data_IF_446928372553
#
_entry.id   IF_446928372553
#
_cell.length_a   1.000
_cell.length_b   1.000
_cell.length_c   1.000
_cell.angle_alpha   90.00
_cell.angle_beta   90.00
_cell.angle_gamma   90.00
#
_symmetry.space_group_name_H-M   'P 1'
#
loop_
_entity.id
_entity.type
_entity.pdbx_description
1 polymer ?
#
# COMPACT_ATOMS: atom_id res chain seq x y z
N UNK A 1 -9.42 -10.86 -40.75
CA UNK A 1 -10.82 -9.67 -41.02
C UNK A 1 -11.23 -9.06 -39.73
N UNK A 2 -11.09 -9.68 -38.45
CA UNK A 2 -11.29 -8.92 -37.53
C UNK A 2 -10.23 -7.92 -37.00
N UNK A 3 -8.60 -8.13 -36.75
CA UNK A 3 -7.39 -7.71 -36.65
C UNK A 3 -7.19 -6.01 -37.89
N UNK A 4 -7.78 -6.41 -38.29
CA UNK A 4 -7.87 -4.85 -39.49
C UNK A 4 -8.97 -4.23 -38.89
N UNK A 5 -9.96 -4.75 -38.88
CA UNK A 5 -11.18 -3.90 -38.47
C UNK A 5 -10.66 -3.40 -37.09
N UNK A 6 -10.16 -4.07 -35.82
CA UNK A 6 -9.69 -3.55 -34.50
C UNK A 6 -8.82 -3.12 -34.88
N UNK A 7 -7.33 -3.17 -35.53
CA UNK A 7 -6.63 -2.17 -35.77
C UNK A 7 -6.91 -0.48 -36.24
N UNK A 8 -8.38 -0.59 -37.45
CA UNK A 8 -8.89 0.98 -37.78
C UNK A 8 -9.80 1.28 -36.31
N UNK A 9 -10.37 0.70 -35.77
CA UNK A 9 -11.28 1.24 -34.38
C UNK A 9 -10.44 1.75 -33.10
N UNK A 10 -8.99 0.65 -33.06
CA UNK A 10 -7.30 1.72 -31.88
C UNK A 10 -7.50 2.92 -32.81
N UNK A 11 -7.23 3.17 -34.04
CA UNK A 11 -6.51 4.18 -34.85
C UNK A 11 -7.68 5.58 -34.73
N UNK A 12 -8.78 4.72 -34.66
CA UNK A 12 -9.84 6.15 -35.10
C UNK A 12 -10.33 6.71 -33.29
N UNK A 13 -10.54 5.58 -32.17
CA UNK A 13 -10.58 6.27 -30.79
C UNK A 13 -9.22 6.98 -31.00
N UNK A 14 -7.77 6.89 -31.13
CA UNK A 14 -6.78 8.14 -30.91
C UNK A 14 -6.77 9.14 -31.42
N UNK A 15 -7.03 8.93 -32.68
CA UNK A 15 -7.84 10.31 -33.42
C UNK A 15 -8.58 10.87 -32.56
N UNK A 16 -10.21 10.48 -32.52
CA UNK A 16 -10.88 11.14 -31.63
C UNK A 16 -10.08 11.79 -30.44
N UNK A 17 -9.80 11.03 -30.03
CA UNK A 17 -8.82 11.55 -28.43
C UNK A 17 -8.13 12.62 -28.64
N UNK A 18 -7.35 12.65 -29.81
CA UNK A 18 -6.48 14.05 -29.80
C UNK A 18 -7.57 15.16 -30.71
N UNK A 19 -8.58 15.15 -31.18
CA UNK A 19 -9.52 15.79 -31.76
C UNK A 19 -10.07 16.81 -30.81
N UNK A 20 -10.74 15.81 -29.39
CA UNK A 20 -11.16 16.18 -28.80
C UNK A 20 -9.78 16.82 -27.51
N UNK A 21 -8.92 16.70 -28.24
CA UNK A 21 -7.66 17.54 -26.95
C UNK A 21 -7.79 18.79 -27.71
N UNK A 22 -7.65 18.36 -29.01
CA UNK A 22 -7.55 20.08 -29.71
C UNK A 22 -8.81 20.98 -29.66
N UNK A 23 -9.68 20.79 -29.85
CA UNK A 23 -11.37 21.79 -29.55
C UNK A 23 -10.88 22.47 -28.45
N UNK A 24 -10.03 21.42 -27.03
CA UNK A 24 -9.89 22.13 -26.06
C UNK A 24 -8.77 23.49 -25.90
N UNK A 25 -7.90 23.35 -27.02
CA UNK A 25 -7.13 24.38 -26.68
C UNK A 25 -7.82 25.74 -27.25
N UNK A 26 -8.31 26.56 -26.53
CA UNK A 26 -8.65 27.94 -26.75
C UNK A 26 -10.33 27.63 -26.73
N UNK A 27 -10.69 26.31 -26.44
CA UNK A 27 -12.41 25.90 -26.00
C UNK A 27 -12.80 26.41 -24.60
N UNK A 28 -13.90 25.60 -24.19
CA UNK A 28 -14.23 25.91 -23.04
C UNK A 28 -14.00 24.48 -21.98
N UNK A 29 -14.15 24.95 -20.51
CA UNK A 29 -13.09 23.84 -20.12
C UNK A 29 -14.45 22.59 -19.59
N UNK A 30 -14.00 21.70 -19.84
CA UNK A 30 -14.97 20.49 -19.83
C UNK A 30 -14.71 19.70 -18.58
N UNK A 31 -16.21 19.67 -17.54
CA UNK A 31 -16.01 19.45 -16.14
C UNK A 31 -15.63 17.59 -15.96
N UNK A 32 -15.82 17.18 -16.81
CA UNK A 32 -15.52 15.93 -17.00
C UNK A 32 -13.94 15.03 -16.88
N UNK A 33 -13.42 16.20 -17.73
CA UNK A 33 -11.57 16.02 -17.98
C UNK A 33 -11.03 16.81 -16.83
N UNK A 34 -9.56 16.65 -16.69
CA UNK A 34 -8.58 17.61 -16.17
C UNK A 34 -7.50 17.31 -16.89
N UNK A 35 -7.02 18.60 -17.74
CA UNK A 35 -6.36 18.99 -18.42
C UNK A 35 -5.05 19.81 -18.34
N UNK A 36 -3.90 19.16 -18.25
CA UNK A 36 -2.89 20.27 -18.20
C UNK A 36 -1.88 20.34 -19.20
N UNK A 37 -0.85 21.23 -19.36
CA UNK A 37 0.48 21.28 -20.27
C UNK A 37 1.39 20.48 -19.19
N UNK A 38 2.21 19.69 -19.46
CA UNK A 38 3.61 19.41 -18.30
C UNK A 38 5.04 19.75 -19.89
N UNK A 39 5.86 20.07 -18.97
CA UNK A 39 7.11 20.18 -19.50
C UNK A 39 7.90 18.95 -19.05
N UNK A 40 8.47 17.98 -19.63
CA UNK A 40 9.24 16.38 -18.94
C UNK A 40 10.87 16.80 -18.98
N UNK A 41 11.04 16.87 -17.75
CA UNK A 41 12.52 17.10 -17.45
C UNK A 41 13.03 15.93 -17.10
N UNK A 42 14.56 15.82 -17.77
CA UNK A 42 15.52 14.76 -17.33
C UNK A 42 16.73 15.82 -17.03
N UNK A 43 16.95 15.31 -15.32
CA UNK A 43 18.27 15.98 -14.68
C UNK A 43 17.98 17.59 -15.29
N UNK A 44 17.17 18.26 -14.98
CA UNK A 44 17.29 19.62 -15.46
C UNK A 44 16.53 20.39 -16.29
N UNK A 45 16.94 19.67 -17.61
CA UNK A 45 16.80 19.52 -19.02
C UNK A 45 15.69 19.52 -19.19
N UNK A 46 14.95 20.39 -20.08
CA UNK A 46 13.61 20.07 -20.56
C UNK A 46 14.04 19.40 -22.07
N UNK A 47 12.76 18.12 -22.36
CA UNK A 47 13.50 17.70 -23.41
C UNK A 47 11.89 17.36 -24.59
N UNK A 48 10.80 17.32 -23.58
CA UNK A 48 9.57 16.99 -24.18
C UNK A 48 8.41 18.10 -23.38
N UNK A 49 7.18 18.73 -23.94
CA UNK A 49 6.14 19.13 -23.71
C UNK A 49 4.65 18.59 -24.36
N UNK A 50 4.28 17.74 -23.37
CA UNK A 50 2.85 17.51 -23.49
C UNK A 50 1.78 18.09 -23.01
N UNK A 51 0.39 18.17 -23.75
CA UNK A 51 -0.30 18.32 -23.31
C UNK A 51 -1.54 16.95 -22.80
N UNK A 52 -1.71 17.44 -21.63
CA UNK A 52 -2.36 15.96 -20.74
C UNK A 52 -4.07 16.09 -20.70
N UNK A 53 -4.53 14.99 -20.77
CA UNK A 53 -5.72 15.17 -20.62
C UNK A 53 -6.21 13.77 -19.85
N UNK A 54 -7.10 13.76 -18.71
CA UNK A 54 -7.21 12.72 -17.96
C UNK A 54 -8.64 13.03 -17.88
N UNK A 55 -9.59 11.99 -17.19
CA UNK A 55 -11.13 11.41 -16.38
C UNK A 55 -11.05 11.97 -14.89
N UNK A 56 -11.57 13.30 -14.63
CA UNK A 56 -11.47 13.93 -12.53
C UNK A 56 -12.13 12.09 -12.45
N UNK A 57 -13.65 11.88 -12.85
CA UNK A 57 -13.80 10.38 -12.61
C UNK A 57 -13.20 8.92 -13.78
N UNK A 58 -12.68 8.47 -13.23
CA UNK A 58 -11.72 7.54 -13.99
C UNK A 58 -12.70 6.42 -14.41
N UNK A 59 -13.66 6.40 -13.04
CA UNK A 59 -14.88 5.20 -13.22
C UNK A 59 -15.97 5.09 -14.33
N UNK A 60 -16.05 6.47 -14.81
CA UNK A 60 -17.05 6.63 -16.02
C UNK A 60 -16.80 6.10 -16.85
N UNK A 61 -14.94 6.23 -17.75
CA UNK A 61 -15.01 4.99 -19.37
C UNK A 61 -14.77 3.88 -18.22
N UNK A 62 -14.70 3.24 -17.48
CA UNK A 62 -14.32 2.07 -16.98
C UNK A 62 -15.77 1.50 -17.02
N UNK A 63 -17.13 2.09 -16.58
CA UNK A 63 -18.19 1.76 -16.32
C UNK A 63 -19.08 1.41 -17.94
N UNK A 64 -18.42 2.14 -18.60
CA UNK A 64 -19.09 2.40 -20.30
C UNK A 64 -18.85 1.07 -20.78
N UNK A 65 -17.26 1.11 -21.13
CA UNK A 65 -16.38 -0.13 -21.71
C UNK A 65 -16.23 -1.60 -21.04
N UNK A 66 -16.34 -1.56 -19.64
CA UNK A 66 -16.49 -2.91 -18.64
C UNK A 66 -18.00 -3.21 -18.48
N UNK A 67 -18.29 -2.23 -17.59
CA UNK A 67 -19.67 -2.82 -16.59
C UNK A 67 -20.88 -2.90 -17.72
N UNK A 68 -21.54 -2.23 -18.52
CA UNK A 68 -22.63 -2.12 -19.02
C UNK A 68 -22.48 -2.94 -20.03
N UNK A 69 -21.43 -3.41 -21.06
CA UNK A 69 -21.66 -4.43 -21.73
C UNK A 69 -21.69 -5.76 -20.95
N UNK A 70 -21.52 -5.56 -19.77
CA UNK A 70 -21.53 -7.11 -19.01
C UNK A 70 -22.88 -7.23 -18.83
N UNK A 71 -22.95 -8.61 -18.68
CA UNK A 71 -24.27 -9.22 -18.18
C UNK A 71 -24.53 -9.53 -16.64
N UNK A 72 -23.56 -9.25 -16.26
CA UNK A 72 -23.17 -8.66 -14.71
C UNK A 72 -21.75 -8.90 -14.30
N UNK A 73 -21.66 -8.10 -12.79
CA UNK A 73 -20.74 -7.51 -12.30
C UNK A 73 -19.88 -7.56 -10.94
N UNK A 74 -19.15 -8.52 -10.48
CA UNK A 74 -18.55 -9.25 -8.87
C UNK A 74 -17.54 -8.49 -8.76
N UNK A 75 -17.98 -7.17 -7.78
CA UNK A 75 -17.09 -6.50 -7.29
C UNK A 75 -16.33 -6.86 -5.99
N UNK A 76 -14.73 -7.64 -5.54
CA UNK A 76 -14.83 -7.71 -4.40
C UNK A 76 -13.33 -7.47 -3.98
N UNK A 77 -12.87 -7.18 -2.56
CA UNK A 77 -11.80 -6.66 -2.22
C UNK A 77 -12.07 -6.94 -0.34
N UNK A 78 -10.83 -7.03 0.17
CA UNK A 78 -10.84 -7.30 1.89
C UNK A 78 -11.02 -5.83 2.48
N UNK A 79 -10.97 -4.66 1.52
CA UNK A 79 -10.61 -3.75 2.12
C UNK A 79 -11.51 -2.81 0.93
N UNK A 80 -12.22 -3.54 0.22
CA UNK A 80 -13.52 -1.98 -0.43
C UNK A 80 -14.21 -0.84 0.32
N UNK A 81 -14.70 -1.24 1.57
CA UNK A 81 -15.17 -0.17 2.59
C UNK A 81 -14.12 1.18 2.65
N UNK A 82 -13.09 0.42 2.82
CA UNK A 82 -11.78 1.70 3.35
C UNK A 82 -12.04 2.12 4.68
N UNK A 83 -12.77 1.08 5.73
CA UNK A 83 -13.36 1.91 7.02
C UNK A 83 -14.12 3.33 7.06
N UNK A 84 -14.61 3.15 8.69
CA UNK A 84 -15.39 4.19 8.76
C UNK A 84 -16.79 4.03 9.46
N UNK A 85 -17.84 4.28 9.01
CA UNK A 85 -18.82 3.79 9.50
C UNK A 85 -19.67 3.18 8.02
N UNK A 86 -20.40 2.49 8.37
CA UNK A 86 -20.62 1.35 7.52
C UNK A 86 -21.30 1.70 6.68
N UNK A 87 -22.17 2.78 6.53
CA UNK A 87 -22.73 3.71 5.19
C UNK A 87 -21.59 4.56 4.55
N UNK A 88 -20.48 5.05 5.39
CA UNK A 88 -19.50 5.85 4.14
C UNK A 88 -18.58 5.10 3.94
N UNK A 89 -18.68 3.63 4.15
CA UNK A 89 -17.77 3.07 3.49
C UNK A 89 -18.09 2.29 2.37
N UNK A 90 -19.39 2.14 2.01
CA UNK A 90 -20.00 1.77 1.54
C UNK A 90 -20.55 2.48 0.11
N UNK A 91 -20.73 3.60 0.76
CA UNK A 91 -20.54 4.63 -0.23
C UNK A 91 -19.18 4.88 -1.55
N UNK A 92 -18.12 4.77 -0.02
CA UNK A 92 -17.07 5.03 -0.73
C UNK A 92 -16.67 3.55 -1.82
N UNK A 93 -17.35 2.16 -1.60
CA UNK A 93 -16.49 1.51 -2.49
C UNK A 93 -17.44 1.49 -3.56
N UNK A 94 -19.09 2.17 -3.77
CA UNK A 94 -20.01 2.25 -5.17
C UNK A 94 -19.15 3.50 -5.67
N UNK A 95 -18.71 4.37 -5.35
CA UNK A 95 -17.83 5.35 -5.88
C UNK A 95 -16.28 4.76 -6.91
N UNK A 96 -15.78 4.10 -6.04
CA UNK A 96 -14.43 3.43 -6.11
C UNK A 96 -14.77 2.32 -7.51
N UNK A 97 -15.89 1.65 -7.15
CA UNK A 97 -16.50 0.40 -8.58
C UNK A 97 -17.06 1.31 -9.73
N UNK A 98 -17.48 2.36 -9.72
CA UNK A 98 -18.12 2.68 -10.79
C UNK A 98 -19.68 2.82 -11.12
N UNK A 99 -20.13 2.00 -10.01
CA UNK A 99 -21.80 1.60 -9.74
C UNK A 99 -22.58 2.75 -9.37
N UNK A 100 -22.16 4.10 -9.11
CA UNK A 100 -22.90 5.19 -9.23
C UNK A 100 -23.01 5.68 -10.88
N UNK A 101 -22.76 4.92 -12.09
CA UNK A 101 -22.77 5.14 -13.07
C UNK A 101 -23.40 3.61 -13.79
N UNK A 102 -24.47 2.89 -13.44
CA UNK A 102 -25.06 1.74 -13.82
C UNK A 102 -26.39 2.74 -13.52
N UNK A 103 -27.59 1.72 -14.16
CA UNK A 103 -28.79 1.82 -14.26
C UNK A 103 -29.17 1.46 -12.67
N UNK A 104 -28.91 0.00 -12.35
CA UNK A 104 -29.57 -0.24 -11.26
C UNK A 104 -28.42 -0.13 -9.91
N UNK A 105 -29.02 0.40 -8.76
CA UNK A 105 -27.73 -0.09 -7.50
C UNK A 105 -27.19 -1.58 -7.56
N UNK A 106 -26.25 -1.35 -6.93
CA UNK A 106 -25.45 -2.49 -6.66
C UNK A 106 -26.01 -3.24 -5.07
N UNK A 107 -25.74 -4.32 -5.35
CA UNK A 107 -26.15 -5.08 -4.47
C UNK A 107 -25.06 -5.03 -3.01
N UNK A 108 -25.00 -4.72 -2.21
CA UNK A 108 -23.29 -4.79 -0.88
C UNK A 108 -23.93 -6.58 -0.22
N UNK A 109 -22.17 -6.38 0.02
CA UNK A 109 -22.30 -7.79 0.87
C UNK A 109 -21.06 -7.32 1.76
N UNK A 110 -21.36 -7.69 3.15
CA UNK A 110 -20.18 -7.89 3.55
C UNK A 110 -19.75 -9.35 4.44
N UNK A 111 -18.80 -9.62 4.95
CA UNK A 111 -18.35 -10.72 5.51
C UNK A 111 -17.24 -10.42 6.64
N UNK A 112 -17.66 -10.49 8.40
CA UNK A 112 -16.49 -10.25 8.84
C UNK A 112 -15.16 -11.08 8.80
N UNK A 113 -13.91 -10.11 9.34
CA UNK A 113 -12.71 -10.89 9.18
C UNK A 113 -12.53 -12.48 10.08
N UNK A 114 -12.03 -13.17 9.38
CA UNK A 114 -11.84 -14.53 9.97
C UNK A 114 -10.50 -14.18 11.31
N UNK A 115 -9.67 -13.36 11.09
CA UNK A 115 -8.66 -13.49 11.97
C UNK A 115 -9.24 -12.71 13.42
N UNK A 116 -8.10 -12.87 14.37
CA UNK A 116 -8.50 -12.52 15.72
C UNK A 116 -7.02 -11.09 15.37
N UNK A 117 -7.57 -10.17 14.82
CA UNK A 117 -6.99 -8.97 14.66
C UNK A 117 -5.97 -8.30 15.82
N UNK A 118 -6.96 -7.97 17.14
CA UNK A 118 -6.53 -8.05 18.78
C UNK A 118 -5.35 -8.61 19.32
N UNK A 119 -5.37 -10.00 19.26
CA UNK A 119 -3.87 -10.64 19.50
C UNK A 119 -3.07 -10.94 18.31
N UNK A 120 -3.32 -11.24 17.31
CA UNK A 120 -2.51 -11.25 16.19
C UNK A 120 -1.69 -10.24 15.99
N UNK A 121 -1.75 -8.87 16.12
CA UNK A 121 -1.77 -7.55 15.61
C UNK A 121 -1.51 -6.13 16.74
N UNK A 122 -0.60 -5.54 16.09
CA UNK A 122 -0.52 -4.30 17.28
C UNK A 122 0.55 -3.02 16.03
N UNK A 123 -0.34 -1.99 16.37
CA UNK A 123 0.24 -1.11 15.65
C UNK A 123 1.02 0.05 16.61
N UNK A 124 2.64 0.51 15.90
CA UNK A 124 3.49 1.21 17.18
C UNK A 124 3.47 2.79 15.83
N UNK A 125 3.26 3.06 17.01
CA UNK A 125 3.50 4.78 16.60
C UNK A 125 4.85 5.57 17.17
N UNK A 126 5.93 5.16 16.40
CA UNK A 126 7.76 5.76 17.05
C UNK A 126 7.09 7.32 16.76
N UNK A 127 7.58 7.84 17.62
CA UNK A 127 7.24 9.69 18.19
C UNK A 127 8.72 10.23 18.08
N UNK A 128 9.96 9.67 18.42
CA UNK A 128 10.99 10.46 18.79
C UNK A 128 12.03 9.94 17.39
N UNK A 129 11.53 9.50 16.45
CA UNK A 129 12.69 9.67 14.92
C UNK A 129 12.16 11.10 14.32
N UNK A 130 13.29 11.76 14.23
CA UNK A 130 13.11 12.98 13.65
C UNK A 130 13.03 12.91 11.90
N UNK A 131 12.26 13.42 11.61
CA UNK A 131 11.83 13.84 10.13
C UNK A 131 13.12 14.15 9.69
N UNK A 132 13.50 13.11 8.34
CA UNK A 132 14.91 13.90 8.01
C UNK A 132 16.13 13.42 8.28
N UNK A 133 16.25 13.18 9.31
CA UNK A 133 17.30 12.64 9.81
C UNK A 133 17.58 11.06 9.43
N UNK A 134 18.32 10.77 7.99
CA UNK A 134 18.28 9.60 8.06
C UNK A 134 19.46 8.69 8.37
N UNK A 135 20.37 9.26 9.69
CA UNK A 135 21.21 8.06 10.74
C UNK A 135 20.01 7.79 11.41
N UNK A 136 19.38 8.25 11.86
CA UNK A 136 18.65 7.88 13.23
C UNK A 136 16.87 7.20 12.34
N UNK A 137 16.98 7.44 10.95
CA UNK A 137 16.22 6.64 10.39
C UNK A 137 16.79 4.99 10.33
N UNK A 138 17.77 4.60 9.97
CA UNK A 138 18.72 3.84 9.23
C UNK A 138 18.73 3.01 10.51
N UNK A 139 19.24 3.97 11.70
CA UNK A 139 19.31 3.38 12.96
C UNK A 139 17.58 2.56 13.44
N UNK A 140 16.44 3.30 13.24
CA UNK A 140 15.26 2.93 13.62
C UNK A 140 15.03 1.48 12.88
N UNK A 141 15.29 1.30 11.65
CA UNK A 141 15.42 0.22 10.78
C UNK A 141 15.92 -0.75 10.71
N UNK A 142 17.18 -0.78 11.26
CA UNK A 142 18.48 -1.76 11.85
C UNK A 142 17.78 -1.93 13.30
N UNK A 143 17.67 -1.35 14.12
CA UNK A 143 17.23 -2.27 15.51
C UNK A 143 15.86 -2.54 15.15
N UNK A 144 14.96 -2.55 14.44
CA UNK A 144 13.52 -3.38 14.32
C UNK A 144 13.37 -4.24 13.76
N UNK A 145 14.62 -4.54 12.68
CA UNK A 145 15.28 -5.98 12.01
C UNK A 145 15.45 -6.81 12.65
N UNK A 146 16.39 -6.29 13.23
CA UNK A 146 17.26 -7.12 14.52
C UNK A 146 16.64 -7.64 15.16
N UNK A 147 15.56 -6.72 15.81
CA UNK A 147 14.23 -7.00 17.03
C UNK A 147 13.46 -8.13 16.78
N UNK A 148 13.09 -7.97 15.15
CA UNK A 148 12.37 -8.61 14.43
C UNK A 148 12.97 -10.21 14.24
N UNK A 149 14.61 -10.26 14.18
CA UNK A 149 14.91 -11.20 13.54
C UNK A 149 14.71 -11.62 11.91
N UNK A 150 14.76 -10.81 11.32
CA UNK A 150 14.32 -10.40 9.74
C UNK A 150 12.80 -10.39 9.73
N UNK A 151 12.11 -10.86 8.20
CA UNK A 151 10.64 -11.11 8.13
C UNK A 151 10.22 -9.22 8.19
N UNK A 152 11.18 -8.80 7.89
CA UNK A 152 10.12 -7.11 7.61
C UNK A 152 10.07 -6.76 6.46
N UNK A 153 9.31 -5.88 6.27
CA UNK A 153 8.43 -5.41 4.84
C UNK A 153 9.06 -3.86 5.20
N UNK A 154 10.20 -2.96 4.98
CA UNK A 154 10.37 -1.70 5.04
C UNK A 154 9.41 -0.58 3.47
N UNK A 155 8.65 -0.12 3.94
CA UNK A 155 8.03 0.93 3.26
C UNK A 155 8.70 2.06 2.94
N UNK A 156 9.25 2.89 2.03
CA UNK A 156 9.47 4.03 1.51
C UNK A 156 8.72 5.09 0.45
N UNK A 157 8.90 6.15 1.17
CA UNK A 157 7.59 7.15 0.26
C UNK A 157 8.71 7.42 -0.87
N UNK A 158 10.40 7.57 -1.12
CA UNK A 158 11.33 8.03 -1.61
C UNK A 158 12.67 6.69 -1.98
N UNK A 159 12.90 6.70 -3.57
CA UNK A 159 13.65 6.19 -3.70
C UNK A 159 15.24 6.39 -3.00
N UNK A 160 15.39 7.44 -2.92
CA UNK A 160 16.35 8.31 -2.31
C UNK A 160 16.93 7.63 -0.72
N UNK A 161 15.60 8.14 -0.41
CA UNK A 161 15.61 7.44 1.59
C UNK A 161 16.00 5.70 1.50
N UNK A 162 15.73 5.29 0.68
CA UNK A 162 15.43 3.82 0.55
C UNK A 162 16.68 3.30 0.74
N UNK A 163 17.45 4.11 -0.39
CA UNK A 163 19.28 3.53 -0.82
C UNK A 163 20.01 4.52 0.62
N UNK A 164 19.54 5.51 0.83
CA UNK A 164 20.59 5.95 2.06
C UNK A 164 20.32 5.06 3.34
N UNK A 165 19.21 4.13 3.52
CA UNK A 165 19.15 3.66 4.62
C UNK A 165 19.98 2.59 4.50
N UNK A 166 19.42 2.07 3.40
CA UNK A 166 19.75 0.24 3.00
C UNK A 166 22.07 0.35 3.19
N UNK A 167 22.62 1.55 2.48
CA UNK A 167 23.93 1.60 2.46
C UNK A 167 24.34 2.12 4.11
N UNK A 168 23.91 2.22 4.62
CA UNK A 168 23.73 2.16 6.02
C UNK A 168 23.76 1.24 6.86
N UNK A 169 23.18 0.36 6.92
CA UNK A 169 22.42 -0.70 7.74
C UNK A 169 23.30 -2.47 6.95
N UNK A 170 22.69 -2.91 5.89
CA UNK A 170 23.14 -3.75 5.24
C UNK A 170 24.70 -4.58 5.63
N UNK A 171 25.56 -3.56 6.07
CA UNK A 171 27.04 -4.65 6.46
C UNK A 171 26.65 -4.68 7.87
N UNK A 172 25.81 -3.90 8.38
CA UNK A 172 25.37 -4.02 10.27
C UNK A 172 24.38 -5.96 10.34
N UNK A 173 23.46 -5.60 9.78
CA UNK A 173 22.25 -6.93 9.32
C UNK A 173 23.20 -7.92 8.58
N UNK A 174 23.90 -7.92 7.43
CA UNK A 174 24.74 -9.03 7.21
C UNK A 174 25.21 -9.98 8.69
N UNK A 175 26.38 -9.12 9.15
CA UNK A 175 27.27 -9.64 10.39
C UNK A 175 26.21 -10.45 11.37
N UNK A 176 25.09 -10.18 11.76
CA UNK A 176 23.91 -10.69 12.36
C UNK A 176 23.14 -12.03 11.55
N UNK A 177 23.87 -11.97 10.37
CA UNK A 177 23.18 -12.93 9.69
C UNK A 177 21.99 -12.77 9.21
N UNK A 178 21.16 -11.68 9.14
CA UNK A 178 20.05 -11.12 8.29
C UNK A 178 19.93 -10.34 6.96
N UNK A 179 19.72 -11.17 6.17
CA UNK A 179 19.71 -10.95 4.44
C UNK A 179 18.69 -9.69 4.40
N UNK A 180 19.21 -8.54 3.84
CA UNK A 180 18.34 -7.08 3.34
C UNK A 180 18.26 -7.05 1.79
N UNK A 181 17.16 -7.35 1.57
CA UNK A 181 17.21 -6.97 0.02
C UNK A 181 16.32 -5.89 -0.19
N UNK A 182 16.28 -5.20 -1.37
CA UNK A 182 16.15 -3.19 -1.41
C UNK A 182 16.11 -3.45 -3.25
N UNK A 183 14.70 -3.34 -3.27
CA UNK A 183 14.43 -2.52 -4.88
C UNK A 183 14.78 -1.34 -5.11
N UNK A 184 14.90 -1.06 -6.01
CA UNK A 184 16.07 -0.23 -7.05
C UNK A 184 17.81 -0.04 -6.25
N UNK A 185 18.38 -1.03 -5.50
CA UNK A 185 19.70 -1.53 -5.07
C UNK A 185 20.17 -2.43 -5.86
N UNK A 186 19.35 -3.60 -5.27
CA UNK A 186 19.58 -4.59 -6.20
C UNK A 186 19.52 -4.94 -7.56
N UNK A 187 20.61 -5.50 -8.40
CA UNK A 187 20.36 -5.83 -10.12
C UNK A 187 19.14 -6.68 -10.20
N UNK A 188 18.11 -7.01 -9.60
CA UNK A 188 17.00 -7.81 -9.46
C UNK A 188 15.89 -7.21 -9.65
N UNK A 189 14.78 -8.17 -10.46
CA UNK A 189 13.28 -7.64 -10.97
C UNK A 189 12.75 -7.61 -9.16
N UNK A 190 11.74 -7.02 -8.93
CA UNK A 190 10.94 -6.79 -7.94
C UNK A 190 10.02 -8.42 -7.30
N UNK A 191 9.77 -9.09 -8.80
CA UNK A 191 8.94 -10.25 -8.41
C UNK A 191 9.96 -11.18 -7.61
N UNK A 192 11.20 -11.12 -8.05
CA UNK A 192 12.37 -12.48 -7.66
C UNK A 192 12.58 -12.00 -6.46
N UNK A 193 12.70 -10.46 -5.92
CA UNK A 193 13.23 -9.92 -4.69
C UNK A 193 11.91 -10.24 -4.09
N UNK A 194 10.69 -10.42 -3.96
CA UNK A 194 9.40 -10.84 -3.16
C UNK A 194 9.61 -12.34 -2.90
N UNK A 195 9.87 -13.35 -4.05
CA UNK A 195 9.89 -14.63 -3.85
C UNK A 195 11.19 -15.20 -3.27
N UNK A 196 12.15 -14.73 -3.25
CA UNK A 196 13.38 -14.62 -1.88
C UNK A 196 13.11 -14.14 -0.54
N UNK A 197 12.04 -13.18 -0.46
CA UNK A 197 11.86 -12.45 0.60
C UNK A 197 10.83 -13.60 1.29
N UNK A 198 10.24 -14.15 0.86
CA UNK A 198 8.96 -15.54 0.67
C UNK A 198 10.00 -16.86 0.97
N UNK A 199 10.54 -17.28 0.30
CA UNK A 199 11.42 -18.00 1.20
C UNK A 199 12.50 -18.14 2.17
N UNK A 200 12.98 -17.49 2.57
CA UNK A 200 13.82 -16.64 3.37
C UNK A 200 13.08 -16.22 4.95
N UNK A 201 12.46 -16.94 5.96
CA UNK A 201 12.20 -16.25 6.70
C UNK A 201 12.85 -15.35 7.79
N UNK A 202 14.54 -15.44 7.80
CA UNK A 202 15.49 -14.31 8.08
C UNK A 202 15.52 -13.05 6.91
N UNK A 203 15.05 -13.05 5.92
CA UNK A 203 15.33 -11.87 5.39
C UNK A 203 14.48 -10.96 4.98
N UNK A 204 14.86 -9.65 5.01
CA UNK A 204 14.03 -7.94 4.78
C UNK A 204 14.14 -7.59 3.59
N UNK A 205 12.74 -7.08 3.55
CA UNK A 205 13.17 -6.33 1.83
C UNK A 205 12.61 -5.10 2.41
N UNK A 206 13.62 -3.94 1.85
CA UNK A 206 12.87 -2.61 1.87
C UNK A 206 12.28 -2.42 0.19
N UNK A 207 11.65 -1.95 0.04
CA UNK A 207 10.57 -1.28 -1.03
C UNK A 207 10.44 0.29 -0.73
N UNK A 208 9.21 0.49 -2.27
CA UNK A 208 8.82 1.75 -2.38
C UNK A 208 7.46 1.74 -2.04
N UNK A 209 6.39 2.51 -1.19
CA UNK A 209 5.02 2.31 -1.69
C UNK A 209 4.03 1.27 -2.43
N UNK A 210 4.74 1.53 -3.51
CA UNK A 210 4.41 0.52 -4.71
C UNK A 210 4.47 -0.84 -4.18
N UNK A 211 5.44 -1.45 -4.32
CA UNK A 211 5.70 -2.60 -3.51
C UNK A 211 4.42 -3.44 -2.47
N UNK A 212 4.32 -2.40 -1.64
CA UNK A 212 2.66 -2.97 -0.98
C UNK A 212 1.86 -3.78 -1.64
N UNK A 213 1.45 -3.49 -3.04
CA UNK A 213 0.65 -3.64 -4.12
C UNK A 213 0.48 -5.26 -4.38
N UNK A 214 2.15 -5.74 -4.72
CA UNK A 214 2.40 -6.50 -5.19
C UNK A 214 3.03 -7.60 -4.24
N UNK A 215 3.37 -7.29 -3.12
CA UNK A 215 4.00 -8.42 -2.12
C UNK A 215 3.00 -9.36 -1.82
N UNK A 216 2.96 -10.74 -1.81
CA UNK A 216 2.41 -11.82 -1.22
C UNK A 216 2.96 -13.14 -0.46
N UNK A 217 3.24 -12.66 0.43
CA UNK A 217 4.64 -13.64 1.86
C UNK A 217 3.19 -13.83 3.13
N UNK A 218 2.99 -14.89 3.25
CA UNK A 218 2.58 -15.29 4.55
C UNK A 218 3.37 -16.11 5.40
N UNK A 219 3.08 -16.04 6.29
CA UNK A 219 3.60 -16.55 7.71
C UNK A 219 4.93 -16.10 8.33
N UNK A 220 5.70 -16.77 8.25
CA UNK A 220 6.88 -16.17 9.15
C UNK A 220 7.77 -15.23 8.51
N UNK A 221 7.79 -15.62 7.14
CA UNK A 221 8.76 -14.26 6.19
C UNK A 221 8.33 -12.97 6.11
N UNK A 222 7.02 -12.28 6.76
CA UNK A 222 5.95 -11.46 7.06
C UNK A 222 5.68 -11.22 8.58
N UNK A 223 6.67 -10.56 9.23
CA UNK A 223 6.37 -10.22 10.40
C UNK A 223 6.46 -9.05 11.28
N UNK A 224 6.54 -7.81 10.85
CA UNK A 224 6.89 -6.81 10.60
C UNK A 224 6.68 -5.94 9.43
N UNK A 225 5.81 -4.75 9.34
CA UNK A 225 5.82 -4.09 8.73
C UNK A 225 6.19 -2.48 8.98
N UNK A 226 7.19 -1.85 8.66
CA UNK A 226 7.60 -0.76 8.75
C UNK A 226 7.52 0.59 8.10
N UNK A 227 7.13 1.59 7.97
CA UNK A 227 6.70 2.59 6.78
C UNK A 227 7.48 3.95 7.76
N UNK A 228 8.29 4.18 6.94
CA UNK A 228 9.23 5.62 7.32
C UNK A 228 8.30 7.01 7.28
N UNK A 229 7.05 7.10 7.02
CA UNK A 229 5.78 8.03 7.05
C UNK A 229 4.83 7.52 6.59
N UNK A 230 3.56 8.35 6.76
CA UNK A 230 2.36 8.56 6.76
C UNK A 230 2.47 8.59 4.49
N UNK A 231 1.84 8.04 4.40
CA UNK A 231 1.88 7.86 2.58
C UNK A 231 1.03 8.99 1.54
N UNK A 232 1.47 10.28 1.86
CA UNK A 232 0.53 11.12 1.14
C UNK A 232 0.72 11.25 -0.46
N UNK A 233 -0.46 11.87 -1.31
CA UNK A 233 -0.29 11.68 -2.00
C UNK A 233 0.48 12.53 -3.20
N UNK A 234 1.36 12.36 -3.88
CA UNK A 234 2.18 13.66 -4.68
C UNK A 234 1.42 14.63 -4.79
N UNK A 235 1.39 15.77 -4.41
CA UNK A 235 0.95 17.21 -5.46
C UNK A 235 1.11 17.40 -7.05
N UNK A 236 0.04 16.70 -7.92
CA UNK A 236 0.23 16.34 -9.06
C UNK A 236 -1.07 17.28 -9.59
N UNK A 237 -0.98 17.59 -10.50
CA UNK A 237 -2.82 18.15 -11.41
C UNK A 237 -3.60 17.73 -10.92
N UNK A 238 -3.08 16.67 -11.34
CA UNK A 238 -4.69 15.59 -11.43
C UNK A 238 -5.13 15.38 -10.07
N UNK A 239 -4.12 15.14 -9.60
CA UNK A 239 -4.55 14.83 -8.03
C UNK A 239 -5.15 15.96 -7.28
N UNK A 240 -4.60 17.50 -7.45
CA UNK A 240 -5.03 18.94 -7.00
C UNK A 240 -6.83 18.48 -7.25
N UNK A 241 -6.55 18.50 -8.56
CA UNK A 241 -8.60 18.16 -9.42
C UNK A 241 -9.21 18.00 -8.49
N UNK A 242 -8.98 15.85 -8.40
CA UNK A 242 -9.50 15.14 -7.64
C UNK A 242 -9.53 15.45 -6.53
N UNK A 243 -9.02 16.10 -5.76
CA UNK A 243 -8.87 16.55 -4.09
C UNK A 243 -9.94 17.86 -4.58
N UNK A 244 -10.16 18.61 -5.07
CA UNK A 244 -10.92 19.93 -5.16
C UNK A 244 -12.49 19.17 -5.42
N UNK A 245 -12.59 18.37 -6.40
CA UNK A 245 -13.69 17.62 -6.44
C UNK A 245 -14.27 16.41 -5.59
N UNK A 246 -13.21 15.99 -4.89
CA UNK A 246 -13.74 14.80 -3.62
C UNK A 246 -13.27 15.08 -2.01
N UNK A 247 -13.85 16.61 -2.59
CA UNK A 247 -14.32 17.26 -0.41
C UNK A 247 -12.86 17.74 0.28
N UNK A 248 -11.79 17.71 -0.86
CA UNK A 248 -10.37 18.24 -0.26
C UNK A 248 -9.66 17.37 0.69
N UNK A 249 -9.51 17.74 2.16
CA UNK A 249 -8.70 16.71 2.60
C UNK A 249 -9.21 15.18 3.40
N UNK A 250 -10.72 15.26 3.05
CA UNK A 250 -11.36 14.35 3.17
C UNK A 250 -10.67 13.40 1.84
N UNK A 251 -10.72 13.70 0.75
CA UNK A 251 -10.10 12.78 -0.30
C UNK A 251 -9.02 12.15 -0.05
N UNK A 252 -7.98 13.04 0.60
CA UNK A 252 -6.40 12.52 0.37
C UNK A 252 -6.83 11.60 1.82
N UNK A 253 -7.47 11.61 3.13
CA UNK A 253 -7.67 10.97 3.96
C UNK A 253 -7.76 9.29 3.91
N UNK A 254 -8.96 9.43 2.98
CA UNK A 254 -9.68 8.08 1.99
C UNK A 254 -8.52 7.05 1.20
N UNK A 255 -8.02 8.42 0.69
CA UNK A 255 -6.50 7.45 -0.41
C UNK A 255 -5.74 6.97 1.07
N UNK A 256 -4.86 7.90 1.99
CA UNK A 256 -4.50 6.92 2.57
C UNK A 256 -4.56 6.27 3.82
N UNK A 257 -5.93 6.15 4.17
CA UNK A 257 -6.55 5.20 4.68
C UNK A 257 -6.22 3.88 4.09
N UNK A 258 -6.71 4.06 2.79
CA UNK A 258 -6.68 2.43 1.73
C UNK A 258 -5.18 1.59 1.58
N UNK A 259 -4.06 3.25 1.88
CA UNK A 259 -2.67 2.63 1.53
C UNK A 259 -2.33 1.97 2.59
N UNK A 260 -2.92 2.75 4.20
CA UNK A 260 -2.56 2.29 5.02
C UNK A 260 -2.91 0.78 5.68
N UNK A 261 -4.61 0.41 5.52
CA UNK A 261 -5.18 -0.68 5.19
C UNK A 261 -4.60 -2.02 4.11
N UNK A 262 -4.27 -1.58 2.90
CA UNK A 262 -3.34 -2.50 2.22
C UNK A 262 -1.98 -2.79 2.75
N UNK A 263 -1.41 -1.49 3.56
CA UNK A 263 0.11 -2.09 4.09
C UNK A 263 -0.29 -3.41 5.05
N UNK A 264 -1.33 -2.90 5.78
CA UNK A 264 -1.69 -3.73 6.75
C UNK A 264 -2.18 -4.97 6.47
N UNK A 265 -2.94 -5.19 5.75
CA UNK A 265 -3.54 -6.31 5.26
C UNK A 265 -1.98 -7.45 4.58
N UNK A 266 -1.03 -6.48 4.16
CA UNK A 266 0.24 -7.70 4.39
C UNK A 266 0.36 -8.18 5.46
N UNK A 267 0.23 -8.18 6.89
CA UNK A 267 0.68 -8.80 7.88
C UNK A 267 0.09 -9.94 8.22
N UNK A 268 -1.22 -9.77 7.87
CA UNK A 268 -1.95 -10.84 8.47
C UNK A 268 -2.53 -11.53 7.36
N UNK A 269 -2.56 -12.89 7.45
CA UNK A 269 -3.09 -13.70 5.75
C UNK A 269 -3.68 -14.88 5.65
N UNK A 270 -2.89 -15.38 7.01
CA UNK A 270 -3.31 -16.73 7.82
C UNK A 270 -3.80 -16.30 9.24
N UNK A 271 -4.68 -17.44 9.56
CA UNK A 271 -4.99 -17.82 11.07
C UNK A 271 -3.94 -17.93 12.36
N UNK A 272 -2.87 -17.98 11.80
CA UNK A 272 -1.69 -18.41 13.20
C UNK A 272 -0.74 -17.15 12.28
N UNK A 273 -0.49 -16.09 11.65
CA UNK A 273 -0.09 -15.08 11.38
C UNK A 273 -0.44 -14.49 12.56
N UNK A 274 0.85 -13.11 13.14
CA UNK A 274 1.24 -12.75 14.24
C UNK A 274 2.35 -12.07 13.65
N UNK A 275 1.96 -10.21 13.92
CA UNK A 275 3.54 -9.57 13.52
C UNK A 275 2.54 -7.73 14.37
N UNK A 276 3.90 -7.27 13.88
CA UNK A 276 3.74 -5.06 14.05
C UNK A 276 4.03 -4.75 12.99
N UNK A 277 2.93 -3.70 13.03
CA UNK A 277 3.23 -2.78 12.07
C UNK A 277 3.73 -1.42 13.10
N UNK A 278 4.96 -0.84 12.47
CA UNK A 278 5.43 0.04 12.75
C UNK A 278 5.38 1.27 11.73
N UNK A 279 4.78 2.80 12.28
CA UNK A 279 5.47 3.65 11.77
C UNK A 279 5.89 4.59 12.62
N UNK A 280 7.08 5.22 11.79
CA UNK A 280 8.25 5.62 12.10
C UNK A 280 7.80 7.34 11.94
N UNK A 281 6.18 7.54 12.44
CA UNK A 281 6.23 8.98 11.99
C UNK A 281 5.48 9.57 12.86
N UNK A 282 5.97 10.22 14.38
CA UNK A 282 4.94 11.60 15.16
C UNK A 282 4.55 12.16 14.67
N UNK A 283 3.60 12.69 13.25
CA UNK A 283 2.98 13.44 12.87
C UNK A 283 2.03 12.43 12.63
N UNK A 284 2.02 11.32 12.49
CA UNK A 284 0.74 10.26 12.31
C UNK A 284 -0.79 10.75 13.47
N UNK A 285 -1.93 11.27 11.85
CA UNK A 285 -3.00 11.83 12.65
C UNK A 285 -3.94 10.79 12.91
N UNK A 286 -4.19 11.32 14.33
CA UNK A 286 -5.27 10.09 15.28
C UNK A 286 -6.44 10.09 14.36
N UNK A 287 -7.09 11.18 13.42
CA UNK A 287 -8.19 10.65 12.68
C UNK A 287 -7.67 9.41 11.49
N UNK A 288 -6.70 9.24 10.79
CA UNK A 288 -6.29 7.97 10.01
C UNK A 288 -6.57 6.48 10.84
N UNK A 289 -6.36 6.95 11.73
CA UNK A 289 -6.10 5.24 12.53
C UNK A 289 -7.26 4.54 12.30
N UNK A 290 -8.30 4.81 12.18
CA UNK A 290 -9.57 4.23 11.41
C UNK A 290 -9.27 3.03 10.22
N UNK A 291 -8.06 3.31 9.72
CA UNK A 291 -7.72 2.61 8.60
C UNK A 291 -7.06 0.90 8.68
N UNK A 292 -6.95 0.86 10.42
CA UNK A 292 -6.38 -0.69 11.15
C UNK A 292 -8.12 -1.47 11.02
N UNK A 293 -7.99 -2.65 11.35
CA UNK A 293 -8.99 -3.09 11.77
C UNK A 293 -9.28 -2.95 12.98
N UNK A 294 -10.88 -3.10 13.26
CA UNK A 294 -11.14 -2.60 14.60
C UNK A 294 -10.95 -3.79 15.47
N UNK A 295 -10.23 -3.72 16.84
CA UNK A 295 -9.89 -4.44 17.96
C UNK A 295 -7.67 -4.09 17.60
N UNK A 296 -7.66 -3.90 16.91
CA UNK A 296 -6.20 -3.52 16.91
C UNK A 296 -5.67 -2.57 18.04
N UNK A 297 -4.59 -2.55 18.58
CA UNK A 297 -4.11 -1.82 19.70
C UNK A 297 -3.26 -0.95 18.80
N UNK A 298 -3.39 0.58 18.91
CA UNK A 298 -2.86 1.49 18.42
C UNK A 298 -1.77 2.00 19.63
N UNK A 299 -0.96 2.05 19.55
CA UNK A 299 0.30 3.02 20.81
C UNK A 299 1.06 3.87 19.98
N UNK A 300 1.40 5.29 21.00
CA UNK A 300 2.55 5.86 20.31
C UNK A 300 3.41 5.59 21.78
N UNK A 301 4.69 5.39 20.73
CA UNK A 301 5.73 4.88 21.80
C UNK A 301 7.02 5.39 21.10
N UNK A 302 8.21 5.13 22.32
CA UNK A 302 9.68 5.22 22.09
C UNK A 302 10.12 4.29 20.80
N UNK A 303 11.19 4.88 20.11
CA UNK A 303 11.95 3.46 19.48
C UNK A 303 11.92 2.23 20.30
N UNK A 304 12.77 2.51 21.62
CA UNK A 304 13.25 1.69 22.45
C UNK A 304 12.18 0.55 22.86
N UNK A 305 11.36 1.20 22.99
CA UNK A 305 9.74 0.67 23.33
C UNK A 305 9.22 -0.06 21.99
N UNK A 306 9.13 0.25 20.99
CA UNK A 306 8.72 -0.18 19.97
C UNK A 306 9.69 -0.95 19.70
N UNK A 307 10.99 -1.38 19.78
CA UNK A 307 11.94 -2.43 19.67
C UNK A 307 11.91 -3.61 20.94
N UNK A 308 11.41 -3.17 21.99
CA UNK A 308 11.48 -4.19 22.86
C UNK A 308 9.92 -4.92 22.82
N UNK A 309 8.62 -4.05 22.08
CA UNK A 309 7.47 -4.73 21.74
C UNK A 309 7.56 -5.78 20.45
N UNK A 310 8.62 -5.38 19.78
CA UNK A 310 8.60 -6.51 18.62
C UNK A 310 9.18 -7.43 18.63
N UNK A 311 10.61 -7.53 19.32
CA UNK A 311 11.09 -8.48 19.91
C UNK A 311 10.39 -9.64 21.08
N UNK A 312 9.32 -8.99 22.12
CA UNK A 312 8.14 -9.91 23.07
C UNK A 312 7.21 -10.27 22.02
N UNK A 313 6.85 -9.88 21.14
CA UNK A 313 5.67 -10.53 20.57
C UNK A 313 6.08 -12.17 19.21
N UNK A 314 8.03 -11.94 19.30
CA UNK A 314 8.38 -13.10 18.33
C UNK A 314 7.93 -14.33 19.69
N UNK A 315 9.42 -13.43 21.02
CA UNK A 315 9.47 -14.77 21.63
C UNK A 315 7.74 -15.56 21.94
N UNK A 316 6.58 -14.79 22.07
CA UNK A 316 5.60 -15.14 22.92
C UNK A 316 4.98 -16.11 21.36
N UNK A 317 5.12 -16.26 20.35
CA UNK A 317 5.05 -17.22 19.35
C UNK A 317 5.96 -18.35 19.26
N UNK A 318 6.99 -18.24 19.71
CA UNK A 318 8.08 -19.33 19.92
C UNK A 318 7.34 -20.32 20.67
N UNK A 319 6.73 -19.68 21.92
CA UNK A 319 6.39 -20.32 23.14
C UNK A 319 5.24 -21.07 22.55
N UNK A 320 3.64 -20.38 22.55
CA UNK A 320 3.07 -20.74 21.61
C UNK A 320 3.17 -21.91 20.74
N UNK A 321 4.13 -22.01 19.68
CA UNK A 321 3.97 -23.07 18.59
C UNK A 321 4.86 -24.28 19.67
N UNK A 322 5.87 -24.19 20.62
CA UNK A 322 6.19 -25.25 21.43
C UNK A 322 5.63 -25.83 22.01
N UNK A 323 4.26 -25.10 22.69
CA UNK A 323 3.04 -25.93 23.06
C UNK A 323 2.66 -26.81 22.24
N UNK A 324 2.07 -26.08 21.01
CA UNK A 324 1.41 -27.00 20.36
C UNK A 324 1.82 -27.92 19.37
N UNK A 325 3.38 -28.17 19.69
CA UNK A 325 4.01 -29.35 18.62
C UNK A 325 4.44 -30.50 19.67
N UNK A 326 3.72 -30.28 20.90
CA UNK A 326 3.67 -31.56 21.47
C UNK A 326 3.22 -32.62 21.42
N UNK A 327 3.50 -34.00 20.50
CA UNK A 327 2.65 -35.01 19.98
C UNK A 327 2.43 -35.57 21.60
N UNK A 328 1.23 -35.70 22.51
CA UNK A 328 0.94 -36.94 23.41
C UNK A 328 1.48 -37.95 22.73
N UNK A 329 2.95 -38.62 24.06
CA UNK A 329 2.83 -39.96 23.81
C UNK A 329 2.00 -40.37 24.69
N UNK A 330 0.79 -41.04 24.35
CA UNK A 330 0.35 -41.94 24.95
C UNK A 330 1.06 -43.33 25.77
N UNK A 331 1.23 -43.45 26.12
CA UNK A 331 1.90 -44.89 26.63
C UNK A 331 1.47 -45.76 26.17
N UNK A 332 2.02 -46.46 25.45
CA UNK A 332 1.47 -47.87 24.84
C UNK A 332 1.51 -48.93 26.35
N UNK A 333 0.69 -49.57 26.15
CA UNK A 333 0.33 -50.86 26.98
C UNK A 333 -1.09 -51.57 26.14
#
# INVERSE_FOLDING_TARGET
>A
REGAIASIGWRAETVAAWLSLLARVGGPADADFVDWLAVDRVEGREFDIGLHRRWLDPTRPFAEVVLKPAHGALVTSATLTGGGSAEEGWQIAEARSGAPHLTRPAARFAALSPFDYATQAEVLIVTDVKRGDVGALANAYARLIVASRGGTLGLFTAIRRLRGVHGRIADRLAREGLPLLAQHVDPIDTGTLVDIFRDDPGASLLGTDALRDGVDVPGESLRLVVMEGVPWPKPTVLHAARRLAGGGAVYDDRLIRARLAQAFGRLIRRADDSGAFVMLSAAMPSRLLSAFPPGVPVTRVTLDEAVTRVAARLSSRAALRHEAGEPARGPLS
#
